data_IF_996195609664
#
_entry.id   IF_996195609664
#
_cell.length_a   1.000
_cell.length_b   1.000
_cell.length_c   1.000
_cell.angle_alpha   90.00
_cell.angle_beta   90.00
_cell.angle_gamma   90.00
#
_symmetry.space_group_name_H-M   'P 1'
#
loop_
_entity.id
_entity.type
_entity.pdbx_description
1 polymer ?
#
# COMPACT_ATOMS: atom_id res chain seq x y z
N UNK A 1 2.05 1.19 61.27
CA UNK A 1 1.93 2.06 60.52
C UNK A 1 1.86 1.80 59.09
N UNK A 2 0.97 1.19 58.21
CA UNK A 2 1.08 0.48 57.13
C UNK A 2 1.18 1.42 56.00
N UNK A 3 2.73 1.34 55.75
CA UNK A 3 3.26 2.31 53.95
C UNK A 3 2.42 1.35 53.33
N UNK A 4 1.33 1.93 52.18
CA UNK A 4 0.86 1.23 51.77
C UNK A 4 1.88 2.18 50.33
N UNK A 5 2.94 1.33 49.63
CA UNK A 5 3.62 1.94 48.48
C UNK A 5 3.14 1.85 47.42
N UNK A 6 1.91 3.51 46.99
CA UNK A 6 1.85 2.91 45.95
C UNK A 6 3.08 2.87 44.79
N UNK A 7 2.62 1.75 44.35
CA UNK A 7 3.84 1.88 42.81
C UNK A 7 2.84 1.96 41.80
N UNK A 8 2.58 3.55 41.25
CA UNK A 8 1.67 4.13 39.85
C UNK A 8 2.38 3.19 38.94
N UNK A 9 2.05 2.45 38.35
CA UNK A 9 1.94 1.52 37.45
C UNK A 9 1.97 2.87 36.35
N UNK A 10 2.93 3.15 35.53
CA UNK A 10 3.32 4.33 34.56
C UNK A 10 2.91 3.31 33.51
N UNK A 11 1.47 2.93 33.07
CA UNK A 11 1.00 2.60 32.08
C UNK A 11 1.33 3.68 31.23
N UNK A 12 2.75 3.50 29.88
CA UNK A 12 3.01 4.47 29.07
C UNK A 12 1.34 3.94 28.23
N UNK A 13 0.03 5.05 27.93
CA UNK A 13 -0.27 4.80 26.72
C UNK A 13 0.52 5.00 25.39
N UNK A 14 0.31 4.03 24.74
CA UNK A 14 0.81 3.81 23.44
C UNK A 14 0.93 4.72 22.42
N UNK A 15 0.84 5.55 22.60
CA UNK A 15 0.30 6.87 21.38
C UNK A 15 0.57 6.35 20.08
N UNK A 16 -0.89 5.64 19.08
CA UNK A 16 -1.02 5.76 17.96
C UNK A 16 -1.86 6.12 17.41
N UNK A 17 -1.43 6.62 16.03
CA UNK A 17 -2.56 6.59 15.07
C UNK A 17 -3.78 5.69 14.98
N UNK A 18 -4.61 6.41 15.47
CA UNK A 18 -6.63 5.80 15.81
C UNK A 18 -7.50 6.25 14.64
N UNK A 19 -6.75 5.33 13.40
CA UNK A 19 -7.64 5.79 11.97
C UNK A 19 -8.52 4.86 11.98
N UNK A 20 -8.45 3.37 13.18
CA UNK A 20 -9.32 2.32 13.24
C UNK A 20 -8.87 1.16 12.32
N UNK A 21 -8.08 1.06 11.66
CA UNK A 21 -7.02 0.04 10.93
C UNK A 21 -6.43 -0.74 12.00
N UNK A 22 -5.66 -2.12 11.28
CA UNK A 22 -4.49 -2.70 12.01
C UNK A 22 -4.58 -3.00 13.40
N UNK A 23 -5.79 -3.08 13.82
CA UNK A 23 -5.67 -3.24 15.21
C UNK A 23 -5.19 -4.78 15.36
N UNK A 24 -4.97 -5.75 14.12
CA UNK A 24 -4.45 -6.45 14.30
C UNK A 24 -2.91 -6.19 13.10
N UNK A 25 -1.76 -7.07 13.16
CA UNK A 25 -0.56 -6.81 12.12
C UNK A 25 -1.42 -6.59 10.95
N UNK A 26 -0.90 -5.94 9.72
CA UNK A 26 -1.91 -6.27 8.53
C UNK A 26 -0.97 -7.70 7.55
N UNK A 27 -2.05 -8.59 7.08
CA UNK A 27 -0.78 -9.58 6.41
C UNK A 27 -1.48 -9.95 4.79
N UNK A 28 -0.29 -10.06 4.23
CA UNK A 28 -0.53 -9.89 2.67
C UNK A 28 0.88 -9.94 2.28
N UNK A 29 0.62 -9.52 0.75
CA UNK A 29 1.93 -10.29 -0.09
C UNK A 29 2.54 -8.62 -0.75
N UNK A 30 3.88 -8.68 -0.90
CA UNK A 30 4.66 -7.75 -1.44
C UNK A 30 5.20 -7.85 -2.99
N UNK A 31 5.48 -7.07 -4.26
CA UNK A 31 5.20 -7.50 -5.25
C UNK A 31 7.42 -7.92 -5.15
N UNK A 32 8.07 -7.34 -4.52
CA UNK A 32 9.49 -6.32 -4.16
C UNK A 32 10.68 -7.39 -4.65
N UNK A 33 10.53 -8.26 -3.23
CA UNK A 33 11.31 -9.54 -3.45
C UNK A 33 11.37 -10.21 -4.38
N UNK A 34 10.48 -10.77 -4.87
CA UNK A 34 10.59 -11.37 -6.08
C UNK A 34 11.20 -10.95 -7.75
N UNK A 35 10.25 -9.75 -8.16
CA UNK A 35 9.79 -9.17 -8.92
C UNK A 35 10.37 -7.66 -9.43
N UNK A 36 10.97 -7.04 -8.14
CA UNK A 36 11.59 -5.46 -8.29
C UNK A 36 10.48 -4.80 -9.34
N UNK A 37 11.27 -4.03 -10.14
CA UNK A 37 10.36 -3.26 -11.58
C UNK A 37 10.20 -3.92 -12.54
N UNK A 38 10.15 -5.89 -12.40
CA UNK A 38 9.48 -6.55 -13.42
C UNK A 38 8.00 -6.90 -12.82
N UNK A 39 7.44 -5.93 -12.75
CA UNK A 39 5.95 -6.05 -12.27
C UNK A 39 5.05 -5.41 -13.63
N UNK A 40 3.78 -6.00 -13.43
CA UNK A 40 2.89 -5.51 -14.70
C UNK A 40 1.36 -5.80 -14.09
N UNK A 41 0.20 -5.48 -14.70
CA UNK A 41 -0.70 -6.09 -14.40
C UNK A 41 -1.40 -6.82 -14.57
N UNK A 42 -0.98 -8.07 -15.34
CA UNK A 42 -1.39 -9.49 -15.82
C UNK A 42 -0.65 -10.10 -14.47
N UNK A 43 0.34 -9.83 -13.92
CA UNK A 43 1.37 -10.54 -12.98
C UNK A 43 0.56 -10.40 -11.16
N UNK A 44 -0.05 -8.91 -11.15
CA UNK A 44 -0.36 -8.64 -10.24
C UNK A 44 -2.21 -9.50 -9.98
N UNK A 45 -2.80 -9.55 -11.19
CA UNK A 45 -3.94 -9.63 -11.78
C UNK A 45 -3.53 -11.61 -10.91
N UNK A 46 -3.05 -11.93 -11.80
CA UNK A 46 -2.52 -13.67 -11.77
C UNK A 46 -2.30 -14.11 -10.15
N UNK A 47 -1.36 -13.21 -9.47
CA UNK A 47 -1.22 -13.14 -7.96
C UNK A 47 -2.77 -12.77 -6.94
N UNK A 48 -3.13 -12.10 -7.13
CA UNK A 48 -4.59 -11.70 -6.64
C UNK A 48 -5.20 -13.18 -6.78
N UNK A 49 -5.81 -13.78 -7.91
CA UNK A 49 -6.62 -15.17 -8.29
C UNK A 49 -5.38 -16.45 -7.26
N UNK A 50 -4.11 -16.12 -7.33
CA UNK A 50 -3.82 -17.40 -6.73
C UNK A 50 -3.75 -17.24 -5.14
N UNK A 51 -3.50 -16.15 -4.69
CA UNK A 51 -4.06 -15.42 -3.12
C UNK A 51 -5.35 -16.32 -2.84
N UNK A 52 -6.06 -16.41 -3.49
CA UNK A 52 -7.40 -16.63 -2.88
C UNK A 52 -7.22 -18.35 -3.57
N UNK A 53 -7.46 -18.81 -4.65
CA UNK A 53 -6.86 -20.38 -4.66
C UNK A 53 -6.18 -21.07 -4.15
N UNK A 54 -4.79 -20.83 -3.74
CA UNK A 54 -4.29 -21.27 -3.14
C UNK A 54 -4.54 -21.42 -1.43
N UNK A 55 -5.64 -20.90 -1.21
CA UNK A 55 -6.12 -20.65 0.26
C UNK A 55 -5.83 -19.66 1.54
N UNK A 56 -4.51 -18.57 0.83
CA UNK A 56 -3.46 -18.09 1.76
C UNK A 56 -4.99 -16.78 1.85
N UNK A 57 -5.80 -16.31 1.23
CA UNK A 57 -6.89 -15.18 1.60
C UNK A 57 -7.80 -15.98 2.66
N UNK A 58 -7.69 -16.89 3.10
CA UNK A 58 -8.98 -17.24 3.82
C UNK A 58 -7.88 -17.54 5.31
N UNK A 59 -6.91 -17.49 5.05
CA UNK A 59 -6.11 -17.23 6.15
C UNK A 59 -5.42 -15.93 6.69
N UNK A 60 -6.30 -15.11 6.35
CA UNK A 60 -5.92 -13.88 6.79
C UNK A 60 -4.94 -13.23 5.53
N UNK A 61 -4.26 -13.10 4.73
CA UNK A 61 -3.52 -12.48 3.87
C UNK A 61 -4.67 -11.80 2.82
N UNK A 62 -4.79 -10.59 3.05
CA UNK A 62 -5.90 -9.79 2.77
C UNK A 62 -5.18 -8.50 1.30
N UNK A 63 -3.87 -8.04 2.05
CA UNK A 63 -3.35 -7.22 0.79
C UNK A 63 -2.31 -7.73 -0.51
N UNK A 64 -2.72 -6.90 -1.41
CA UNK A 64 -1.81 -7.15 -2.35
C UNK A 64 -1.08 -5.72 -2.50
N UNK A 65 0.65 -5.59 -2.34
CA UNK A 65 0.93 -4.55 -2.02
C UNK A 65 2.03 -4.94 -3.60
N UNK A 66 1.76 -3.40 -4.28
CA UNK A 66 2.49 -3.15 -5.47
C UNK A 66 3.84 -2.34 -5.23
N UNK A 67 4.90 -2.96 -5.04
CA UNK A 67 6.10 -1.85 -4.92
C UNK A 67 6.52 -0.98 -6.02
N UNK A 68 7.63 -0.67 -5.88
CA UNK A 68 8.04 0.36 -6.51
C UNK A 68 7.78 0.49 -8.14
N UNK A 69 8.52 1.26 -8.78
CA UNK A 69 8.56 1.50 -11.12
C UNK A 69 7.01 1.12 -11.29
N UNK A 70 5.86 1.38 -10.38
CA UNK A 70 4.16 1.80 -11.20
C UNK A 70 3.94 2.79 -11.95
N UNK A 71 4.89 3.83 -10.94
CA UNK A 71 4.50 5.28 -11.68
C UNK A 71 5.94 5.77 -12.62
N UNK A 72 5.59 6.38 -13.39
CA UNK A 72 6.43 7.21 -14.69
C UNK A 72 7.04 8.63 -14.51
N UNK A 73 5.68 8.94 -14.18
CA UNK A 73 5.99 10.86 -14.16
C UNK A 73 4.91 11.30 -13.40
N UNK A 74 4.87 12.78 -13.56
CA UNK A 74 3.89 13.82 -12.89
C UNK A 74 3.31 14.56 -13.78
N UNK A 75 1.70 14.25 -13.95
CA UNK A 75 1.33 15.86 -14.96
C UNK A 75 1.54 17.07 -14.56
N UNK A 76 2.19 17.76 -16.09
CA UNK A 76 2.53 18.77 -15.75
C UNK A 76 2.07 19.72 -15.33
N UNK A 77 0.14 20.07 -15.71
CA UNK A 77 -0.68 20.88 -14.93
C UNK A 77 -1.19 20.55 -12.90
N UNK A 78 -1.60 19.69 -13.32
CA UNK A 78 -2.38 19.52 -12.38
C UNK A 78 -1.23 18.35 -11.62
N UNK A 79 0.27 17.91 -11.53
CA UNK A 79 0.69 17.61 -10.63
C UNK A 79 0.87 15.88 -9.89
N UNK A 80 -0.81 15.19 -10.32
CA UNK A 80 -0.92 14.38 -10.21
C UNK A 80 0.29 12.81 -11.06
N UNK A 81 0.47 11.90 -10.20
CA UNK A 81 1.46 10.85 -10.16
C UNK A 81 1.21 10.06 -11.48
N UNK A 82 1.62 9.87 -12.23
CA UNK A 82 0.99 9.15 -13.35
C UNK A 82 1.87 7.60 -13.20
N UNK A 83 0.75 6.94 -13.99
CA UNK A 83 1.13 5.28 -13.47
C UNK A 83 1.22 4.95 -14.81
N UNK A 84 2.55 4.04 -15.40
CA UNK A 84 2.89 3.25 -16.45
C UNK A 84 1.80 2.97 -16.94
N UNK A 85 1.24 3.28 -18.01
CA UNK A 85 0.16 2.24 -19.17
C UNK A 85 0.57 1.61 -19.89
N UNK A 86 1.92 1.15 -19.93
CA UNK A 86 2.62 0.33 -20.65
C UNK A 86 2.38 -0.90 -19.92
N UNK A 87 2.52 -1.16 -18.58
CA UNK A 87 2.84 -2.16 -17.57
C UNK A 87 1.04 -2.48 -17.00
N UNK A 88 0.55 -1.04 -16.86
CA UNK A 88 -0.93 -1.27 -16.25
C UNK A 88 -2.04 -0.45 -17.30
N UNK A 89 -2.15 -1.52 -17.95
CA UNK A 89 -3.04 -0.59 -19.64
C UNK A 89 -4.63 -0.07 -19.01
N UNK A 90 -4.82 -1.05 -18.24
CA UNK A 90 -6.33 -0.64 -17.41
C UNK A 90 -6.25 0.65 -16.48
N UNK A 91 -4.80 1.09 -16.06
CA UNK A 91 -4.66 2.13 -15.36
C UNK A 91 -5.18 1.15 -13.56
N UNK A 92 -4.73 2.13 -12.56
CA UNK A 92 -4.52 2.05 -10.87
C UNK A 92 -6.05 1.58 -10.48
N UNK A 93 -7.05 2.19 -10.87
CA UNK A 93 -8.22 2.12 -10.36
C UNK A 93 -9.32 0.98 -10.62
N UNK A 94 -8.83 0.48 -12.26
CA UNK A 94 -9.40 -0.57 -12.69
C UNK A 94 -8.98 -1.88 -12.05
N UNK A 95 -7.43 -1.82 -11.57
CA UNK A 95 -6.65 -2.98 -11.25
C UNK A 95 -7.01 -2.93 -9.50
N UNK A 96 -7.43 -2.02 -9.34
CA UNK A 96 -8.03 -1.87 -7.61
C UNK A 96 -9.41 -2.33 -7.59
N UNK A 97 -10.15 -1.78 -8.03
CA UNK A 97 -11.20 -2.91 -8.56
C UNK A 97 -11.56 -4.62 -9.02
N UNK A 98 -10.90 -4.79 -9.64
CA UNK A 98 -10.34 -6.31 -9.98
C UNK A 98 -9.78 -6.79 -8.40
N UNK A 99 -8.85 -6.38 -7.47
CA UNK A 99 -7.98 -6.59 -6.61
C UNK A 99 -9.44 -6.73 -5.70
N UNK A 100 -10.34 -5.97 -5.60
CA UNK A 100 -11.65 -5.81 -4.87
C UNK A 100 -12.18 -6.51 -4.97
N UNK A 101 -12.93 -7.35 -5.90
CA UNK A 101 -13.73 -8.14 -6.66
C UNK A 101 -13.50 -9.30 -6.00
N UNK A 102 -11.77 -9.77 -5.51
CA UNK A 102 -11.79 -11.64 -5.29
C UNK A 102 -11.36 -11.31 -4.06
N UNK A 103 -12.13 -9.98 -2.56
CA UNK A 103 -11.88 -9.97 -1.62
C UNK A 103 -10.59 -10.00 -0.92
N UNK A 104 -9.85 -9.07 -1.73
CA UNK A 104 -8.43 -8.66 -1.50
C UNK A 104 -8.45 -6.63 -1.18
N UNK A 105 -7.36 -6.58 -0.79
CA UNK A 105 -7.36 -5.16 -0.79
C UNK A 105 -5.90 -4.59 -1.07
N UNK A 106 -5.83 -3.79 -1.87
CA UNK A 106 -4.91 -2.90 -2.83
C UNK A 106 -4.21 -1.75 -2.04
N UNK A 107 -2.72 -2.26 -2.32
CA UNK A 107 -1.74 -1.29 -1.51
C UNK A 107 -0.96 -0.80 -2.96
N UNK A 108 -0.27 0.48 -2.37
CA UNK A 108 0.47 1.28 -3.56
C UNK A 108 1.48 1.97 -2.73
N UNK A 109 2.94 1.76 -3.33
CA UNK A 109 4.05 2.52 -2.90
C UNK A 109 4.16 4.09 -3.38
N UNK A 110 4.79 5.14 -2.28
CA UNK A 110 5.61 6.02 -2.76
C UNK A 110 7.04 6.02 -1.85
N UNK A 111 7.42 7.38 -1.67
CA UNK A 111 8.74 7.63 -1.57
C UNK A 111 8.46 9.37 -0.37
N UNK A 112 8.98 9.70 0.27
CA UNK A 112 9.06 10.59 1.71
C UNK A 112 10.16 11.34 1.04
N UNK A 113 10.53 11.71 -0.34
CA UNK A 113 11.44 11.78 -0.82
C UNK A 113 10.75 12.40 -2.30
N UNK A 114 11.66 13.19 -2.97
CA UNK A 114 11.50 13.76 -4.18
C UNK A 114 12.07 12.65 -5.14
N UNK A 115 12.46 11.47 -5.20
CA UNK A 115 12.23 10.23 -6.09
C UNK A 115 12.37 8.89 -5.20
N UNK A 116 11.72 7.82 -5.74
CA UNK A 116 11.87 6.86 -4.96
C UNK A 116 12.83 5.89 -5.29
N UNK A 117 13.54 4.96 -4.14
CA UNK A 117 14.59 4.20 -4.72
C UNK A 117 14.89 3.67 -5.89
N UNK A 118 14.11 3.31 -6.99
CA UNK A 118 14.29 3.47 -8.28
C UNK A 118 14.47 4.04 -9.07
N UNK A 119 14.04 5.24 -8.63
CA UNK A 119 14.11 7.18 -9.01
C UNK A 119 13.40 7.59 -9.78
N UNK A 120 11.80 7.02 -9.21
CA UNK A 120 10.86 7.16 -9.60
C UNK A 120 10.29 8.66 -9.43
N UNK A 121 9.15 9.23 -9.79
CA UNK A 121 8.19 10.65 -8.78
C UNK A 121 8.12 10.07 -7.13
N UNK A 122 8.89 10.95 -6.70
CA UNK A 122 8.48 10.13 -4.94
C UNK A 122 7.28 11.61 -4.79
N UNK A 123 6.71 11.28 -3.15
CA UNK A 123 5.58 12.66 -3.02
C UNK A 123 5.73 13.46 -2.38
N UNK A 124 7.59 14.18 -1.87
CA UNK A 124 7.72 14.85 -1.33
C UNK A 124 7.23 16.52 -1.88
N UNK A 125 6.49 17.34 -1.31
CA UNK A 125 5.94 18.37 -1.27
C UNK A 125 5.08 18.16 -2.39
N UNK A 126 4.26 16.68 -2.96
CA UNK A 126 3.16 16.31 -3.43
C UNK A 126 2.26 15.65 -2.66
N UNK A 127 2.41 15.49 -1.46
CA UNK A 127 1.83 14.20 -0.32
C UNK A 127 0.08 14.67 -0.63
N UNK A 128 -0.62 15.73 -0.26
CA UNK A 128 -1.77 16.16 -0.72
C UNK A 128 -2.53 15.86 -1.74
N UNK A 129 -1.35 16.07 -2.90
CA UNK A 129 -2.08 15.53 -4.10
C UNK A 129 -2.19 14.42 -4.41
N UNK A 130 -1.02 13.48 -3.59
CA UNK A 130 -0.99 11.81 -4.33
C UNK A 130 -1.63 11.58 -3.56
N UNK A 131 -1.97 11.74 -2.56
CA UNK A 131 -2.89 11.11 -1.28
C UNK A 131 -4.71 11.34 -2.27
N UNK A 132 -4.79 12.15 -2.56
CA UNK A 132 -6.27 12.31 -3.20
C UNK A 132 -5.72 11.80 -4.16
N UNK A 133 -5.42 11.79 -5.36
CA UNK A 133 -4.70 10.38 -6.36
C UNK A 133 -5.08 9.09 -5.67
N UNK A 134 -4.45 8.65 -4.91
CA UNK A 134 -4.67 7.52 -4.51
C UNK A 134 -6.05 7.01 -3.90
N UNK A 135 -7.07 7.90 -3.56
CA UNK A 135 -8.23 7.82 -2.54
C UNK A 135 -9.10 7.45 -4.36
N UNK A 136 -8.62 8.28 -4.82
CA UNK A 136 -9.97 8.30 -6.31
C UNK A 136 -9.56 6.90 -6.85
N UNK A 137 -8.66 6.17 -7.12
CA UNK A 137 -8.43 4.82 -7.77
C UNK A 137 -9.08 3.89 -7.00
#
# INVERSE_FOLDING_TARGET
MKLIAVLFLLISLACALDNGLAKTPPMGWNSWNRFGCNINETLIKQTADLMVSTGLAAKGYKYINLDDCWQIDRNATTKEIIEDKTKFPSGMAALGEYIHSKGLLFGLYSDAGYKTCEGRPGSLGYETIDAQTYAKW
#
